data_IF_202117473350
#
_entry.id   IF_202117473350
#
_cell.length_a   1.000
_cell.length_b   1.000
_cell.length_c   1.000
_cell.angle_alpha   90.00
_cell.angle_beta   90.00
_cell.angle_gamma   90.00
#
_symmetry.space_group_name_H-M   'P 1'
#
loop_
_entity.id
_entity.type
_entity.pdbx_description
1 polymer ?
#
# COMPACT_ATOMS: atom_id res chain seq x y z
N UNK A 1 13.47 17.31 27.22
CA UNK A 1 13.80 16.04 27.13
C UNK A 1 14.27 16.63 25.33
N UNK A 2 14.98 16.23 24.49
CA UNK A 2 15.28 16.84 23.73
C UNK A 2 14.12 16.92 22.36
N UNK A 3 13.97 17.63 21.65
CA UNK A 3 13.04 17.76 21.04
C UNK A 3 13.76 16.88 19.60
N UNK A 4 12.55 15.93 19.15
CA UNK A 4 12.96 14.75 17.96
C UNK A 4 12.01 15.71 16.92
N UNK A 5 12.44 16.10 15.49
CA UNK A 5 11.66 17.02 14.74
C UNK A 5 11.41 15.52 13.94
N UNK A 6 10.05 15.66 13.76
CA UNK A 6 9.38 14.70 12.86
C UNK A 6 9.17 15.24 11.08
N UNK A 7 9.84 14.76 10.68
CA UNK A 7 9.55 14.99 8.85
C UNK A 7 8.46 14.29 8.24
N UNK A 8 7.93 14.80 7.27
CA UNK A 8 6.97 13.92 6.19
C UNK A 8 7.55 14.86 5.21
N UNK A 9 7.45 13.66 4.28
CA UNK A 9 7.42 14.39 2.70
C UNK A 9 6.29 14.51 2.21
N UNK A 10 5.66 15.59 1.59
CA UNK A 10 4.73 16.11 0.46
C UNK A 10 4.75 16.09 -0.99
N UNK A 11 4.48 15.52 -1.71
CA UNK A 11 4.16 15.57 -3.33
C UNK A 11 2.88 15.87 -3.85
N UNK A 12 2.92 16.98 -4.11
CA UNK A 12 1.34 17.60 -4.70
C UNK A 12 2.01 17.40 -6.39
N UNK A 13 0.67 16.33 -6.80
CA UNK A 13 0.87 16.53 -8.15
C UNK A 13 -0.23 17.57 -8.95
N UNK A 14 0.13 19.14 -9.08
CA UNK A 14 -1.30 19.75 -9.51
C UNK A 14 -2.10 19.64 -10.57
N UNK A 15 -1.63 18.44 -11.07
CA UNK A 15 -1.91 18.28 -12.76
C UNK A 15 -3.40 16.99 -12.77
N UNK A 16 -2.99 16.24 -11.63
CA UNK A 16 -4.26 15.35 -11.35
C UNK A 16 -4.98 15.64 -9.90
N UNK A 17 -4.50 16.78 -9.20
CA UNK A 17 -5.17 17.39 -7.93
C UNK A 17 -5.01 16.58 -7.07
N UNK A 18 -3.80 15.75 -6.78
CA UNK A 18 -3.35 14.42 -5.82
C UNK A 18 -2.43 14.93 -5.27
N UNK A 19 -2.63 14.96 -3.24
CA UNK A 19 -1.24 14.50 -3.01
C UNK A 19 -0.89 13.58 -1.95
N UNK A 20 0.45 13.29 -2.34
CA UNK A 20 1.32 11.72 -1.62
C UNK A 20 1.57 12.67 -0.40
N UNK A 21 2.13 11.29 0.52
CA UNK A 21 2.11 11.71 1.87
C UNK A 21 2.85 10.96 2.53
N UNK A 22 4.43 10.90 3.04
CA UNK A 22 5.47 10.07 2.92
C UNK A 22 5.06 9.05 4.24
N UNK A 23 3.59 9.64 4.97
CA UNK A 23 3.32 8.83 6.19
C UNK A 23 1.89 8.06 6.14
N UNK A 24 1.47 7.40 7.24
CA UNK A 24 0.29 6.79 7.67
C UNK A 24 -0.10 6.80 8.95
N UNK A 25 0.29 7.63 9.34
CA UNK A 25 0.01 8.25 10.87
C UNK A 25 -1.28 9.38 10.86
N UNK A 26 -2.04 9.24 11.42
CA UNK A 26 -3.44 10.30 11.55
C UNK A 26 -3.31 11.48 11.82
N UNK A 27 -2.09 11.69 12.97
CA UNK A 27 -1.95 12.68 13.62
C UNK A 27 -0.84 14.05 12.63
N UNK A 28 0.07 12.87 11.96
CA UNK A 28 0.77 13.52 10.98
C UNK A 28 -0.33 14.18 9.65
N UNK A 29 -0.83 13.23 9.45
CA UNK A 29 -1.49 13.63 7.67
C UNK A 29 -2.76 15.19 8.49
N UNK A 30 -2.78 14.82 9.74
CA UNK A 30 -4.31 16.06 10.13
C UNK A 30 -3.15 17.31 9.56
N UNK A 31 -2.06 17.30 10.72
CA UNK A 31 -1.37 18.34 10.49
C UNK A 31 -0.65 19.18 9.06
N UNK A 32 -0.69 17.89 8.12
CA UNK A 32 -0.08 18.55 6.87
C UNK A 32 -1.33 19.09 6.07
N UNK A 33 -2.76 18.56 6.62
CA UNK A 33 -3.90 18.95 5.90
C UNK A 33 -4.29 20.48 6.71
N UNK A 34 -4.47 20.42 7.35
CA UNK A 34 -4.13 22.24 8.45
C UNK A 34 -3.27 22.82 8.30
N UNK A 35 -2.39 22.54 7.42
CA UNK A 35 -0.79 23.21 7.06
C UNK A 35 -1.17 23.43 5.59
N UNK A 36 -1.62 23.17 4.89
CA UNK A 36 -2.56 23.60 3.81
C UNK A 36 -3.49 23.89 3.38
N UNK A 37 -4.12 23.83 4.29
CA UNK A 37 -5.44 24.91 4.09
C UNK A 37 -4.83 26.13 4.67
N UNK A 38 -4.52 26.15 5.49
CA UNK A 38 -3.71 27.80 6.16
C UNK A 38 -2.83 28.10 5.14
N UNK A 39 -2.05 27.32 4.30
CA UNK A 39 -1.25 27.80 3.19
C UNK A 39 -1.97 28.02 1.54
N UNK A 40 -2.86 27.24 1.36
CA UNK A 40 -2.84 27.05 -0.18
C UNK A 40 -4.87 27.68 0.03
N UNK A 41 -5.56 27.61 1.05
CA UNK A 41 -6.87 27.88 1.09
C UNK A 41 -7.57 26.63 0.64
N UNK A 42 -6.75 25.50 0.39
CA UNK A 42 -7.77 24.07 0.16
C UNK A 42 -7.75 23.41 1.19
N UNK A 43 -8.67 22.25 1.16
CA UNK A 43 -8.72 21.32 2.54
C UNK A 43 -8.69 20.01 1.36
N UNK A 44 -7.28 19.53 1.47
CA UNK A 44 -7.43 17.83 1.12
C UNK A 44 -8.46 16.88 1.53
N UNK A 45 -8.53 16.07 1.16
CA UNK A 45 -9.56 14.60 1.22
C UNK A 45 -9.30 13.75 0.84
N UNK A 46 -9.19 12.65 1.98
CA UNK A 46 -9.17 11.52 1.48
C UNK A 46 -9.14 10.55 0.83
N UNK A 47 -8.74 10.20 0.13
CA UNK A 47 -8.84 9.25 -1.67
C UNK A 47 -9.74 7.95 -0.97
N UNK A 48 -11.20 7.86 -1.31
CA UNK A 48 -11.51 7.08 -1.09
C UNK A 48 -11.69 5.60 -2.16
N UNK A 49 -11.36 4.92 -2.03
CA UNK A 49 -11.61 3.73 -3.24
C UNK A 49 -13.11 3.27 -3.63
N UNK A 50 -13.15 3.35 -5.13
CA UNK A 50 -14.86 3.29 -5.44
C UNK A 50 -15.37 1.90 -4.91
N UNK A 51 -13.94 0.99 -4.93
CA UNK A 51 -14.83 -0.14 -4.96
C UNK A 51 -14.27 -0.47 -3.24
N UNK A 52 -14.96 -1.76 -2.45
CA UNK A 52 -14.40 -2.42 -1.20
C UNK A 52 -13.11 -2.65 -1.40
N UNK A 53 -11.77 -2.39 -0.58
CA UNK A 53 -10.03 -3.13 -1.41
C UNK A 53 -10.35 -4.39 -0.51
N UNK A 54 -11.40 -4.53 0.70
CA UNK A 54 -11.16 -6.32 1.36
C UNK A 54 -11.89 -7.16 0.31
N UNK A 55 -12.64 -6.77 -0.66
CA UNK A 55 -12.82 -7.35 -1.44
C UNK A 55 -12.39 -7.81 -2.99
N UNK A 56 -11.39 -6.56 -3.22
CA UNK A 56 -10.71 -6.97 -4.24
C UNK A 56 -9.49 -7.84 -3.62
N UNK A 57 -8.77 -7.34 -2.71
CA UNK A 57 -8.04 -8.51 -2.00
C UNK A 57 -8.59 -9.98 -2.00
N UNK A 58 -9.68 -10.23 -1.93
CA UNK A 58 -10.12 -11.71 -1.58
C UNK A 58 -10.06 -11.98 -3.14
N UNK A 59 -10.48 -11.56 -4.14
CA UNK A 59 -10.44 -11.78 -5.67
C UNK A 59 -8.64 -12.18 -6.02
N UNK A 60 -7.86 -11.28 -5.75
CA UNK A 60 -6.34 -11.21 -5.69
C UNK A 60 -6.42 -12.57 -5.11
N UNK A 61 -6.65 -13.13 -3.96
CA UNK A 61 -6.03 -14.45 -3.06
C UNK A 61 -6.76 -15.37 -3.97
N UNK A 62 -7.93 -15.11 -4.14
CA UNK A 62 -8.96 -16.65 -5.10
C UNK A 62 -7.71 -16.93 -6.46
N UNK A 63 -7.67 -15.93 -7.26
CA UNK A 63 -7.01 -15.75 -8.91
C UNK A 63 -5.71 -15.79 -8.49
N UNK A 64 -4.74 -15.83 -7.71
CA UNK A 64 -3.43 -15.22 -7.48
C UNK A 64 -2.75 -14.58 -8.55
N UNK A 65 -3.62 -13.62 -8.66
CA UNK A 65 -3.11 -12.42 -9.93
C UNK A 65 -4.47 -11.29 -9.89
N UNK A 66 -4.26 -10.28 -9.97
CA UNK A 66 -4.77 -8.74 -10.16
C UNK A 66 -4.34 -7.97 -11.17
N UNK A 67 -4.93 -7.83 -12.75
CA UNK A 67 -4.34 -6.51 -13.44
C UNK A 67 -5.30 -5.24 -13.10
N UNK A 68 -4.07 -4.35 -13.20
CA UNK A 68 -4.86 -2.54 -13.16
C UNK A 68 -3.42 -1.85 -13.75
N UNK A 69 -3.94 -1.02 -14.66
CA UNK A 69 -3.48 0.08 -15.30
C UNK A 69 -2.09 -0.61 -15.78
N UNK A 70 -1.94 -1.77 -16.50
CA UNK A 70 -0.72 -1.88 -17.67
C UNK A 70 0.16 -2.90 -16.26
N UNK A 71 -0.20 -2.54 -14.64
CA UNK A 71 0.78 -3.76 -14.14
C UNK A 71 -0.32 -5.33 -13.77
N UNK A 72 0.44 -6.20 -12.99
CA UNK A 72 -0.02 -7.46 -12.48
C UNK A 72 0.82 -7.33 -10.94
N UNK A 73 -0.83 -7.18 -10.62
CA UNK A 73 -0.71 -7.46 -8.88
C UNK A 73 -0.82 -8.98 -8.42
N UNK A 74 0.33 -9.58 -7.66
CA UNK A 74 0.33 -10.56 -7.20
C UNK A 74 0.82 -10.71 -5.86
N UNK A 75 -0.41 -11.76 -4.68
CA UNK A 75 -0.26 -11.74 -4.06
C UNK A 75 1.17 -12.36 -3.13
N UNK A 76 1.83 -11.68 -2.58
CA UNK A 76 3.05 -12.85 -1.54
C UNK A 76 3.17 -11.94 -0.24
N UNK A 77 4.21 -13.12 0.69
CA UNK A 77 4.18 -12.95 1.86
C UNK A 77 2.79 -13.07 2.74
N UNK A 78 2.59 -12.20 3.51
CA UNK A 78 1.29 -12.26 4.29
C UNK A 78 -0.13 -11.92 4.05
N UNK A 79 -1.21 -12.18 4.33
CA UNK A 79 -2.06 -11.11 4.27
C UNK A 79 -2.48 -10.93 5.97
N UNK A 80 -3.11 -9.93 6.41
CA UNK A 80 -3.64 -9.70 7.77
C UNK A 80 -5.63 -9.91 7.57
N UNK A 81 -5.81 -10.78 8.24
CA UNK A 81 -7.52 -10.62 8.09
C UNK A 81 -7.76 -10.47 9.25
N UNK A 82 -9.29 -10.11 9.32
CA UNK A 82 -10.33 -9.71 10.80
C UNK A 82 -11.29 -10.02 10.04
N UNK A 83 -12.43 -10.01 11.37
CA UNK A 83 -13.79 -10.62 11.42
C UNK A 83 -14.82 -9.09 11.29
N UNK A 84 -13.86 -8.06 11.89
CA UNK A 84 -14.51 -6.81 11.73
C UNK A 84 -13.48 -5.59 12.04
N UNK A 85 -13.96 -5.06 12.22
CA UNK A 85 -12.97 -3.37 12.32
C UNK A 85 -12.81 -3.18 13.51
N UNK A 86 -12.83 -4.58 14.71
CA UNK A 86 -12.32 -4.32 15.69
C UNK A 86 -10.88 -4.96 15.55
N UNK A 87 -9.50 -4.66 16.56
CA UNK A 87 -8.45 -5.14 16.53
C UNK A 87 -8.14 -6.71 16.86
N UNK A 88 -9.21 -6.88 17.58
CA UNK A 88 -8.93 -8.65 18.72
C UNK A 88 -8.69 -9.61 17.58
N UNK A 89 -9.57 -9.81 16.74
CA UNK A 89 -9.21 -11.07 16.12
C UNK A 89 -9.00 -10.76 14.48
N UNK A 90 -7.22 -10.30 14.76
CA UNK A 90 -6.69 -10.59 14.13
C UNK A 90 -6.20 -12.09 13.24
N UNK A 91 -5.93 -12.78 12.29
CA UNK A 91 -5.19 -13.93 11.82
C UNK A 91 -4.07 -13.14 10.72
N UNK A 92 -3.32 -13.51 11.06
CA UNK A 92 -1.80 -13.08 9.98
C UNK A 92 -1.97 -14.70 9.43
N UNK A 93 -2.43 -14.67 7.46
CA UNK A 93 -1.62 -15.92 6.84
C UNK A 93 -0.84 -15.82 5.93
N UNK A 94 -0.13 -16.64 5.44
CA UNK A 94 1.29 -16.88 4.98
C UNK A 94 0.53 -16.87 3.31
N UNK A 95 0.64 -15.84 2.56
CA UNK A 95 -0.02 -16.64 1.50
C UNK A 95 0.70 -17.35 0.36
N UNK A 96 1.74 -16.98 0.34
CA UNK A 96 2.59 -17.81 -0.51
C UNK A 96 2.53 -19.15 -1.21
N UNK A 97 2.47 -19.89 0.01
CA UNK A 97 2.10 -21.27 -0.24
C UNK A 97 0.80 -22.07 0.23
N UNK A 98 0.01 -21.19 0.75
CA UNK A 98 -1.77 -21.54 1.47
C UNK A 98 -2.45 -20.35 1.07
N UNK A 99 -2.95 -20.57 -0.29
CA UNK A 99 -4.02 -19.80 -0.80
C UNK A 99 -5.11 -20.18 -0.44
N UNK A 100 -4.92 -21.47 -0.39
CA UNK A 100 -6.06 -22.26 0.25
C UNK A 100 -6.93 -21.70 1.63
N UNK A 101 -5.62 -21.45 2.74
CA UNK A 101 -6.09 -21.21 4.21
C UNK A 101 -6.78 -20.01 4.16
N UNK A 102 -6.05 -19.07 3.28
CA UNK A 102 -7.17 -17.29 2.71
C UNK A 102 -8.24 -18.04 2.21
N UNK A 103 -8.34 -18.48 1.59
CA UNK A 103 -9.99 -19.27 1.00
C UNK A 103 -10.56 -19.19 2.04
N UNK A 104 -10.38 -20.22 3.12
CA UNK A 104 -11.14 -20.66 3.86
C UNK A 104 -11.54 -19.94 5.37
N UNK A 105 -10.44 -19.11 5.40
CA UNK A 105 -10.45 -18.03 6.52
C UNK A 105 -11.98 -16.54 5.99
N UNK A 106 -11.73 -16.35 4.29
CA UNK A 106 -12.62 -15.62 3.73
C UNK A 106 -14.12 -16.17 4.14
N UNK A 107 -14.17 -17.29 3.97
CA UNK A 107 -15.74 -18.24 3.85
C UNK A 107 -15.83 -18.24 5.07
N UNK A 108 -15.16 -18.44 6.27
CA UNK A 108 -15.36 -18.09 7.43
C UNK A 108 -16.12 -16.68 8.17
N UNK A 109 -15.93 -15.67 6.72
CA UNK A 109 -16.74 -14.58 7.47
C UNK A 109 -14.88 -13.70 7.79
N UNK A 110 -13.93 -14.19 7.89
CA UNK A 110 -12.63 -13.05 7.93
C UNK A 110 -12.75 -12.22 6.56
N UNK A 111 -12.23 -10.73 6.99
CA UNK A 111 -11.82 -10.30 5.36
C UNK A 111 -10.30 -9.36 5.49
N UNK A 112 -10.09 -9.39 4.52
CA UNK A 112 -8.39 -9.42 4.51
C UNK A 112 -8.31 -7.41 4.77
N UNK A 113 -7.60 -7.15 5.40
CA UNK A 113 -7.30 -5.61 5.91
C UNK A 113 -6.19 -5.30 5.42
N UNK A 114 -4.99 -6.14 5.29
CA UNK A 114 -3.43 -5.97 4.78
C UNK A 114 -3.28 -6.87 3.59
N UNK A 115 -2.75 -6.83 2.81
CA UNK A 115 -2.27 -7.62 1.79
C UNK A 115 -0.92 -7.03 0.75
N UNK A 116 0.00 -7.90 1.25
CA UNK A 116 1.31 -7.29 0.94
C UNK A 116 1.39 -7.99 -1.04
N UNK A 117 1.63 -7.28 -1.90
CA UNK A 117 1.87 -7.19 -2.77
C UNK A 117 3.12 -7.38 -3.58
N UNK A 118 3.11 -7.64 -4.82
CA UNK A 118 4.17 -7.42 -6.04
C UNK A 118 3.64 -6.87 -7.40
N UNK A 119 3.96 -6.18 -7.57
CA UNK A 119 3.63 -5.37 -8.88
C UNK A 119 4.50 -5.47 -9.99
N UNK A 120 4.01 -6.09 -11.17
CA UNK A 120 5.39 -6.01 -12.17
C UNK A 120 4.40 -5.70 -13.37
N UNK A 121 5.46 -4.72 -13.82
CA UNK A 121 4.79 -4.40 -14.85
C UNK A 121 5.37 -4.92 -16.57
N UNK A 122 4.93 -5.11 -17.79
CA UNK A 122 5.17 -5.48 -19.05
C UNK A 122 6.31 -4.13 -19.58
N UNK A 123 5.94 -2.88 -19.62
CA UNK A 123 7.36 -2.30 -19.32
C UNK A 123 8.42 -2.26 -18.96
N UNK A 124 8.51 -2.40 -17.90
CA UNK A 124 9.75 -2.56 -16.44
C UNK A 124 9.38 -3.75 -16.24
N UNK A 125 10.06 -5.09 -16.50
CA UNK A 125 10.00 -6.49 -15.90
C UNK A 125 11.22 -6.85 -15.16
N UNK A 126 11.91 -6.03 -14.62
CA UNK A 126 12.74 -6.02 -14.00
C UNK A 126 12.76 -4.85 -12.49
N UNK A 127 11.91 -4.39 -12.57
CA UNK A 127 11.55 -3.25 -11.53
C UNK A 127 10.47 -3.58 -10.54
N UNK A 128 10.27 -4.45 -10.31
CA UNK A 128 9.76 -4.96 -9.35
C UNK A 128 9.44 -4.29 -7.94
N UNK A 129 7.91 -3.69 -7.80
CA UNK A 129 7.60 -3.00 -6.66
C UNK A 129 6.84 -3.93 -5.95
N UNK A 130 7.40 -4.20 -4.60
CA UNK A 130 7.05 -4.74 -3.26
C UNK A 130 6.52 -3.86 -2.43
N UNK A 131 5.17 -3.92 -1.66
CA UNK A 131 4.65 -3.30 -1.25
C UNK A 131 3.33 -3.73 -0.67
N UNK A 132 2.69 -3.29 0.90
CA UNK A 132 1.89 -3.42 1.40
C UNK A 132 0.71 -2.61 1.68
N UNK A 133 -0.41 -3.24 1.07
CA UNK A 133 -1.68 -1.58 0.97
C UNK A 133 -2.88 -2.37 2.10
N UNK A 134 -2.89 -1.71 2.88
CA UNK A 134 -4.68 -1.37 3.32
C UNK A 134 -5.76 -1.29 3.08
N UNK A 135 -6.77 -1.98 3.88
CA UNK A 135 -8.19 -1.29 3.14
C UNK A 135 -8.50 0.42 2.64
N UNK A 136 -7.54 1.14 3.52
CA UNK A 136 -7.65 2.39 2.94
C UNK A 136 -7.08 3.40 2.46
N UNK A 137 -6.01 2.45 1.58
CA UNK A 137 -5.23 3.13 0.92
C UNK A 137 -3.68 3.47 1.19
N UNK A 138 -3.59 2.69 2.76
CA UNK A 138 -2.01 3.49 2.76
C UNK A 138 -1.56 2.21 2.40
N UNK A 139 0.23 2.65 1.65
CA UNK A 139 0.73 1.59 1.37
C UNK A 139 1.98 1.81 2.62
N UNK A 140 2.44 0.56 3.08
CA UNK A 140 3.93 0.74 3.92
C UNK A 140 4.77 -0.70 2.90
N UNK A 141 5.97 -0.67 3.92
CA UNK A 141 6.48 -1.43 3.23
C UNK A 141 7.13 -1.58 2.39
N UNK A 142 7.28 -0.48 1.36
CA UNK A 142 7.53 0.05 0.39
C UNK A 142 8.92 -0.71 -0.22
N UNK A 143 9.62 -1.33 -1.45
CA UNK A 143 10.64 -1.71 -1.39
C UNK A 143 10.84 -1.59 -2.56
N UNK A 144 11.52 -0.37 -3.01
CA UNK A 144 12.32 -0.44 -4.88
C UNK A 144 13.32 -1.57 -5.64
N UNK A 145 13.48 -1.72 -6.40
CA UNK A 145 14.62 -2.18 -6.90
C UNK A 145 15.50 -1.81 -6.84
N UNK A 146 16.50 -2.16 -6.35
CA UNK A 146 17.79 -1.80 -6.27
C UNK A 146 18.35 -1.46 -8.46
N UNK A 147 18.18 0.14 -8.42
CA UNK A 147 19.14 0.06 -9.81
C UNK A 147 20.38 -0.25 -9.11
N UNK A 148 20.77 -1.20 -10.38
CA UNK A 148 22.33 -1.23 -10.85
C UNK A 148 23.05 0.00 -10.84
N UNK A 149 24.07 -0.25 -10.03
CA UNK A 149 24.67 0.91 -10.33
C UNK A 149 25.48 0.71 -11.11
N UNK A 150 25.35 1.63 -12.87
CA UNK A 150 25.95 1.86 -14.04
C UNK A 150 27.41 0.93 -13.44
N UNK A 151 28.30 0.02 -13.82
CA UNK A 151 29.43 -0.13 -14.21
C UNK A 151 30.72 1.20 -14.63
N UNK A 152 29.92 2.14 -14.94
CA UNK A 152 30.88 3.01 -15.03
C UNK A 152 31.82 3.61 -14.74
N UNK A 153 31.69 3.67 -12.93
CA UNK A 153 32.08 4.97 -12.31
C UNK A 153 33.68 3.89 -11.99
N UNK A 154 34.07 2.98 -12.94
CA UNK A 154 35.09 2.14 -12.55
C UNK A 154 36.35 2.16 -13.03
N UNK A 155 36.21 2.61 -14.18
CA UNK A 155 37.64 3.15 -15.08
C UNK A 155 37.71 4.90 -14.88
N UNK A 156 38.48 4.97 -13.97
CA UNK A 156 39.44 6.38 -14.06
C UNK A 156 40.21 6.28 -12.47
#
# INVERSE_FOLDING_TARGET
>A
APFIPTLTDCIWDMSSGRLFLSTISAKSIEAVFSLFQKTFGILPQALTPKNELTAVFAEICRTGEFSCAGYSLTPFGTASLATSQQEEDKALIAVQNNLHAVSQALDEGLRIQKLRLVATSADFPDLPLDFTLDASLGVSGLILPKSEKSADQKAM
#
